data_IF_111550406475
#
_entry.id   IF_111550406475
#
_cell.length_a   1.000
_cell.length_b   1.000
_cell.length_c   1.000
_cell.angle_alpha   90.00
_cell.angle_beta   90.00
_cell.angle_gamma   90.00
#
_symmetry.space_group_name_H-M   'P 1'
#
loop_
_entity.id
_entity.type
_entity.pdbx_description
1 polymer ?
#
# COMPACT_ATOMS: atom_id res chain seq x y z
N UNK A 1 13.55 13.70 20.31
CA UNK A 1 13.87 12.29 20.28
C UNK A 1 15.64 11.85 21.19
N UNK A 2 15.31 12.45 22.48
CA UNK A 2 16.34 12.20 23.31
C UNK A 2 16.40 10.48 23.92
N UNK A 3 15.10 10.31 23.54
CA UNK A 3 15.50 9.15 24.68
C UNK A 3 15.79 7.61 23.43
N UNK A 4 15.25 8.31 22.00
CA UNK A 4 15.17 6.89 20.85
C UNK A 4 16.75 7.08 20.76
N UNK A 5 17.71 8.19 21.15
CA UNK A 5 19.20 7.97 20.72
C UNK A 5 19.75 7.30 21.85
N UNK A 6 18.87 7.35 22.99
CA UNK A 6 19.72 6.27 24.58
C UNK A 6 19.31 4.73 24.65
N UNK A 7 18.27 4.93 24.28
CA UNK A 7 17.77 3.12 24.15
C UNK A 7 17.37 2.72 23.10
N UNK A 8 17.34 3.46 22.04
CA UNK A 8 16.56 2.81 20.71
C UNK A 8 18.19 2.23 20.17
N UNK A 9 17.90 1.10 19.33
CA UNK A 9 18.61 0.64 17.88
C UNK A 9 18.40 1.57 16.87
N UNK A 10 19.79 0.98 16.39
CA UNK A 10 19.87 1.57 14.86
C UNK A 10 18.98 1.67 14.12
N UNK A 11 18.22 0.63 14.37
CA UNK A 11 17.23 0.30 13.46
C UNK A 11 15.68 0.96 13.46
N UNK A 12 15.73 1.27 15.12
CA UNK A 12 14.66 1.81 15.44
C UNK A 12 15.15 3.76 15.29
N UNK A 13 16.19 3.95 15.32
CA UNK A 13 16.77 5.48 15.02
C UNK A 13 16.27 5.91 13.04
N UNK A 14 17.09 4.60 12.45
CA UNK A 14 16.70 4.95 10.97
C UNK A 14 15.02 4.97 10.71
N UNK A 15 14.09 4.03 11.64
CA UNK A 15 12.77 4.21 11.31
C UNK A 15 12.45 5.61 12.05
N UNK A 16 12.78 5.70 12.71
CA UNK A 16 12.14 7.32 13.39
C UNK A 16 12.85 8.08 12.40
N UNK A 17 14.10 8.69 11.85
CA UNK A 17 14.46 9.38 10.91
C UNK A 17 13.31 9.19 9.53
N UNK A 18 13.28 8.01 9.01
CA UNK A 18 12.23 7.79 7.68
C UNK A 18 10.77 8.58 8.02
N UNK A 19 10.10 8.15 9.25
CA UNK A 19 8.66 8.77 9.73
C UNK A 19 8.90 10.27 10.46
N UNK A 20 10.17 11.00 10.85
CA UNK A 20 10.18 11.78 11.23
C UNK A 20 10.69 12.99 10.69
N UNK A 21 11.95 12.43 9.82
CA UNK A 21 12.44 13.16 8.79
C UNK A 21 12.07 13.72 7.79
N UNK A 22 13.28 14.26 6.66
CA UNK A 22 12.50 15.44 5.01
C UNK A 22 11.16 14.05 4.47
N UNK A 23 11.17 13.15 4.57
CA UNK A 23 10.16 12.09 3.72
C UNK A 23 8.98 11.81 4.77
N UNK A 24 9.16 12.55 5.96
CA UNK A 24 8.16 12.58 6.54
C UNK A 24 6.56 12.68 6.25
N UNK A 25 6.34 14.07 5.93
CA UNK A 25 5.58 14.57 5.00
C UNK A 25 4.84 13.93 3.94
N UNK A 26 5.34 13.42 2.86
CA UNK A 26 5.34 12.42 2.12
C UNK A 26 4.38 11.22 2.17
N UNK A 27 5.41 10.48 3.46
CA UNK A 27 4.62 9.51 4.33
C UNK A 27 3.32 9.38 4.77
N UNK A 28 3.73 9.99 5.88
CA UNK A 28 2.37 10.53 6.27
C UNK A 28 0.90 10.43 5.19
N UNK A 29 1.34 11.81 4.39
CA UNK A 29 0.27 11.83 3.55
C UNK A 29 0.12 10.84 2.33
N UNK A 30 0.52 9.98 1.84
CA UNK A 30 0.55 8.55 0.70
C UNK A 30 0.23 7.65 1.22
N UNK A 31 0.63 7.41 2.09
CA UNK A 31 0.39 6.03 3.45
C UNK A 31 -0.41 6.09 4.71
N UNK A 32 -0.16 6.90 5.65
CA UNK A 32 -1.11 7.17 6.75
C UNK A 32 -2.73 7.38 5.73
N UNK A 33 -2.90 8.55 5.30
CA UNK A 33 -3.77 9.10 5.31
C UNK A 33 -4.74 8.60 4.22
N UNK A 34 -4.19 8.87 2.60
CA UNK A 34 -4.54 8.23 1.53
C UNK A 34 -5.08 6.54 1.48
N UNK A 35 -3.78 6.02 1.70
CA UNK A 35 -3.18 4.86 2.18
C UNK A 35 -4.40 3.83 3.18
N UNK A 36 -4.72 4.20 4.23
CA UNK A 36 -5.30 4.21 5.44
C UNK A 36 -6.24 4.66 5.98
N UNK A 37 -6.04 5.86 6.23
CA UNK A 37 -7.17 6.74 7.34
C UNK A 37 -8.70 6.96 6.17
N UNK A 38 -8.50 6.81 5.09
CA UNK A 38 -9.14 7.95 3.66
C UNK A 38 -9.96 6.16 3.60
N UNK A 39 -9.48 5.01 3.42
CA UNK A 39 -10.15 3.63 3.34
C UNK A 39 -11.01 3.24 4.51
N UNK A 40 -10.28 3.06 5.68
CA UNK A 40 -10.97 3.15 6.89
C UNK A 40 -12.20 3.98 7.06
N UNK A 41 -12.29 4.91 7.05
CA UNK A 41 -13.35 6.06 6.71
C UNK A 41 -14.19 5.72 6.06
N UNK A 42 -14.01 5.57 4.61
CA UNK A 42 -14.80 5.02 3.57
C UNK A 42 -15.75 3.92 4.20
N UNK A 43 -15.09 2.67 4.53
CA UNK A 43 -15.72 1.69 4.48
C UNK A 43 -16.28 1.34 6.51
N UNK A 44 -15.99 2.22 7.13
CA UNK A 44 -16.32 2.09 8.58
C UNK A 44 -17.96 2.91 8.69
N UNK A 45 -17.55 4.85 7.87
CA UNK A 45 -18.93 5.11 8.52
C UNK A 45 -19.89 4.97 7.29
N UNK A 46 -21.39 5.14 6.85
CA UNK A 46 -22.20 4.85 6.71
C UNK A 46 -22.65 5.11 5.11
N UNK A 47 -21.55 5.86 4.31
CA UNK A 47 -21.57 5.54 3.25
C UNK A 47 -20.65 4.39 2.70
N UNK A 48 -20.24 3.64 3.53
CA UNK A 48 -19.54 2.59 2.55
C UNK A 48 -19.97 1.43 2.09
N UNK A 49 -21.68 1.80 2.40
CA UNK A 49 -22.28 0.67 1.87
C UNK A 49 -22.24 0.89 0.10
N UNK A 50 -21.97 1.90 -0.02
CA UNK A 50 -21.84 2.79 -1.68
C UNK A 50 -21.10 2.17 -2.47
N UNK A 51 -21.50 1.40 -3.82
CA UNK A 51 -19.95 0.90 -4.64
C UNK A 51 -19.02 1.88 -4.40
N UNK A 52 -18.98 3.13 -5.21
CA UNK A 52 -18.16 4.08 -5.01
C UNK A 52 -17.85 4.21 -3.85
N UNK A 53 -17.75 4.29 -2.99
CA UNK A 53 -16.86 4.10 -1.83
C UNK A 53 -16.13 2.86 -1.68
N UNK A 54 -16.47 1.49 -1.49
CA UNK A 54 -16.04 0.40 -1.59
C UNK A 54 -14.76 0.63 -2.98
N UNK A 55 -15.15 1.07 -4.04
CA UNK A 55 -14.12 1.38 -4.76
C UNK A 55 -13.05 2.52 -4.66
N UNK A 56 -13.16 3.52 -4.45
CA UNK A 56 -12.38 4.07 -3.65
C UNK A 56 -11.50 3.89 -2.26
N UNK A 57 -12.36 3.06 -1.44
CA UNK A 57 -11.42 2.31 -0.62
C UNK A 57 -10.08 1.57 -0.98
N UNK A 58 -10.67 0.31 -2.33
CA UNK A 58 -9.73 -0.22 -2.68
C UNK A 58 -8.64 0.14 -3.22
N UNK A 59 -8.84 1.74 -4.37
CA UNK A 59 -8.17 1.84 -4.61
C UNK A 59 -6.71 2.75 -3.34
N UNK A 60 -7.31 3.25 -2.60
CA UNK A 60 -7.01 3.89 -1.64
C UNK A 60 -5.89 2.71 -1.20
N UNK A 61 -6.25 1.98 -0.40
CA UNK A 61 -5.31 0.66 0.09
C UNK A 61 -4.50 0.26 -0.84
N UNK A 62 -4.67 -0.08 -1.89
CA UNK A 62 -4.44 -0.42 -2.88
C UNK A 62 -2.84 0.74 -3.22
N UNK A 63 -2.89 2.19 -3.07
CA UNK A 63 -1.72 2.99 -2.90
C UNK A 63 -1.21 2.86 -2.14
N UNK A 64 -1.99 3.05 -0.77
CA UNK A 64 -1.06 2.54 0.62
C UNK A 64 0.14 1.87 0.28
N UNK A 65 -0.59 0.55 0.15
CA UNK A 65 0.37 -0.98 0.16
C UNK A 65 1.70 -0.43 -1.14
N UNK A 66 1.62 0.52 -2.08
CA UNK A 66 2.57 1.15 -3.02
C UNK A 66 3.04 1.50 -2.38
N UNK A 67 2.90 2.73 -1.56
CA UNK A 67 3.68 4.12 -1.17
C UNK A 67 4.19 3.37 -0.15
N UNK A 68 3.80 2.47 0.90
CA UNK A 68 4.56 2.09 2.14
C UNK A 68 5.88 1.25 1.50
N UNK A 69 5.95 0.36 0.32
CA UNK A 69 7.41 -0.43 -0.85
C UNK A 69 7.90 1.08 -0.90
N UNK A 70 7.27 1.95 -1.40
CA UNK A 70 7.84 3.13 -1.90
C UNK A 70 9.10 3.73 -0.61
N UNK A 71 8.43 4.07 0.92
CA UNK A 71 9.27 4.55 1.92
C UNK A 71 9.93 3.20 2.18
N UNK A 72 9.78 2.06 2.46
CA UNK A 72 10.89 1.16 2.57
C UNK A 72 12.03 1.27 1.63
N UNK A 73 12.33 0.87 0.79
CA UNK A 73 12.96 1.88 -0.34
C UNK A 73 13.74 2.80 -0.01
N UNK A 74 13.27 3.79 0.18
CA UNK A 74 13.61 5.79 0.59
C UNK A 74 14.16 5.04 1.79
N UNK A 75 13.97 4.80 2.94
CA UNK A 75 14.05 4.08 4.37
C UNK A 75 15.36 3.41 4.57
N UNK A 76 15.33 2.48 3.12
CA UNK A 76 16.91 1.44 2.75
C UNK A 76 18.09 2.30 1.88
N UNK A 77 17.52 2.87 0.95
CA UNK A 77 18.25 3.90 -0.06
C UNK A 77 18.76 5.35 0.26
N UNK A 78 18.04 6.24 1.12
CA UNK A 78 18.30 7.72 1.44
C UNK A 78 18.87 7.57 2.66
N UNK A 79 19.14 6.80 3.69
CA UNK A 79 19.41 6.54 4.70
C UNK A 79 21.04 5.91 4.89
N UNK A 80 21.85 6.53 5.13
CA UNK A 80 23.16 6.59 4.55
C UNK A 80 23.46 5.63 5.77
N UNK A 81 23.33 4.41 5.77
CA UNK A 81 24.30 3.14 6.69
C UNK A 81 25.58 4.41 7.80
N UNK A 82 26.34 4.47 6.82
CA UNK A 82 27.76 5.80 7.71
C UNK A 82 26.39 6.90 8.80
N UNK A 83 25.63 7.29 8.67
CA UNK A 83 24.72 8.70 9.32
C UNK A 83 25.28 9.72 9.12
N UNK A 84 25.75 9.95 7.37
CA UNK A 84 26.65 10.86 6.83
C UNK A 84 25.66 11.82 6.45
N UNK A 85 24.14 11.63 6.45
CA UNK A 85 23.19 12.56 5.71
C UNK A 85 22.24 12.02 5.15
N UNK A 86 20.90 12.79 4.66
CA UNK A 86 20.03 11.98 3.61
C UNK A 86 20.64 11.96 2.54
N UNK A 87 20.66 10.85 1.38
CA UNK A 87 20.36 10.57 0.13
C UNK A 87 19.15 11.27 -0.88
N UNK A 88 18.85 12.48 -1.52
CA UNK A 88 17.51 12.83 -2.33
C UNK A 88 17.19 11.86 -3.52
N UNK A 89 16.50 10.85 -2.95
CA UNK A 89 15.69 10.30 -3.69
C UNK A 89 14.57 11.10 -4.71
N UNK A 90 14.86 10.57 -6.05
CA UNK A 90 14.03 11.09 -6.72
C UNK A 90 13.07 9.70 -7.26
N UNK A 91 12.20 10.08 -6.90
CA UNK A 91 10.79 8.84 -7.59
C UNK A 91 11.50 8.85 -9.40
N UNK A 92 11.84 8.11 -9.95
CA UNK A 92 12.34 8.01 -11.33
C UNK A 92 10.82 7.64 -12.25
N UNK A 93 10.28 8.17 -13.45
CA UNK A 93 9.21 7.61 -14.07
C UNK A 93 9.34 6.63 -14.55
N UNK A 94 10.70 5.53 -14.68
CA UNK A 94 10.82 4.53 -15.10
C UNK A 94 10.49 3.28 -14.12
N UNK A 95 10.66 3.65 -12.60
CA UNK A 95 9.37 2.72 -11.59
C UNK A 95 8.25 2.62 -11.37
N UNK A 96 7.64 4.25 -11.67
CA UNK A 96 6.29 4.70 -11.66
C UNK A 96 5.78 3.47 -13.15
N UNK A 97 6.63 3.19 -14.26
CA UNK A 97 5.77 2.21 -15.56
C UNK A 97 6.36 0.86 -15.27
N UNK A 98 7.37 0.58 -14.75
CA UNK A 98 7.42 -0.94 -14.23
C UNK A 98 6.30 -1.19 -13.10
N UNK A 99 5.72 -0.60 -11.89
CA UNK A 99 4.52 -0.77 -11.70
C UNK A 99 3.62 -0.76 -12.30
N UNK A 100 3.20 -0.10 -13.22
CA UNK A 100 2.41 0.42 -14.57
C UNK A 100 2.23 -1.51 -15.03
N UNK A 101 3.63 -1.57 -15.20
CA UNK A 101 3.17 -3.14 -16.51
C UNK A 101 3.23 -4.32 -15.52
N UNK A 102 4.11 -4.29 -13.94
CA UNK A 102 3.43 -5.30 -13.65
C UNK A 102 1.75 -5.56 -12.93
N UNK A 103 1.62 -4.33 -12.79
CA UNK A 103 -0.07 -4.68 -12.76
C UNK A 103 -0.88 -5.12 -14.10
N UNK A 104 -0.59 -4.77 -14.86
CA UNK A 104 -0.71 -4.92 -16.03
C UNK A 104 -0.77 -6.39 -16.49
N UNK A 105 0.35 -6.84 -16.09
CA UNK A 105 0.77 -8.38 -16.03
C UNK A 105 0.02 -9.15 -15.10
N UNK A 106 0.10 -9.10 -14.28
CA UNK A 106 -0.94 -8.97 -13.03
C UNK A 106 -2.70 -9.78 -13.40
N UNK A 107 -3.19 -8.54 -14.01
CA UNK A 107 -4.73 -8.30 -14.56
C UNK A 107 -4.91 -9.46 -15.70
N UNK A 108 -3.61 -9.85 -16.48
CA UNK A 108 -3.59 -10.37 -17.95
C UNK A 108 -3.71 -12.41 -17.02
N UNK A 109 -3.08 -12.14 -16.46
CA UNK A 109 -2.77 -13.52 -16.12
C UNK A 109 -4.40 -13.91 -15.36
N UNK A 110 -4.54 -12.68 -14.24
CA UNK A 110 -5.66 -13.38 -13.90
C UNK A 110 -7.00 -12.93 -14.81
N UNK A 111 -7.04 -12.54 -15.78
CA UNK A 111 -8.12 -12.83 -16.62
C UNK A 111 -7.62 -13.96 -17.34
N UNK A 112 -6.61 -14.92 -18.02
CA UNK A 112 -6.30 -15.73 -18.67
C UNK A 112 -6.77 -17.23 -17.59
N UNK A 113 -6.57 -16.55 -16.38
CA UNK A 113 -7.19 -18.07 -15.03
C UNK A 113 -8.55 -17.80 -14.84
N UNK A 114 -8.97 -16.74 -15.04
CA UNK A 114 -10.50 -16.68 -15.40
C UNK A 114 -10.99 -17.06 -16.24
N UNK A 115 -10.47 -16.95 -17.86
CA UNK A 115 -11.09 -17.92 -18.95
C UNK A 115 -10.52 -19.38 -18.91
N UNK A 116 -9.34 -19.59 -17.92
CA UNK A 116 -9.28 -21.12 -17.76
C UNK A 116 -10.16 -21.82 -17.24
N UNK A 117 -11.49 -21.13 -16.09
CA UNK A 117 -11.78 -21.77 -15.19
C UNK A 117 -12.84 -22.09 -15.55
N UNK A 118 -13.69 -23.52 -15.02
CA UNK A 118 -14.23 -24.51 -15.65
C UNK A 118 -15.49 -23.87 -15.28
N UNK A 119 -16.80 -24.20 -16.35
CA UNK A 119 -18.21 -23.14 -16.63
C UNK A 119 -18.75 -23.88 -14.86
N UNK A 120 -18.82 -25.12 -14.84
CA UNK A 120 -19.57 -25.19 -13.46
C UNK A 120 -18.79 -24.83 -12.20
N UNK A 121 -17.83 -24.47 -12.10
CA UNK A 121 -17.20 -23.38 -10.98
C UNK A 121 -18.10 -22.19 -10.43
N UNK A 122 -18.93 -22.03 -11.67
CA UNK A 122 -19.10 -20.32 -11.40
C UNK A 122 -21.00 -20.21 -10.79
N UNK A 123 -20.99 -21.68 -11.26
CA UNK A 123 -22.81 -21.73 -11.21
C UNK A 123 -23.21 -22.50 -9.93
N UNK A 124 -22.16 -22.55 -8.78
CA UNK A 124 -22.35 -23.09 -7.49
C UNK A 124 -23.48 -22.08 -6.93
N UNK A 125 -24.40 -22.43 -6.40
CA UNK A 125 -25.33 -21.34 -6.20
C UNK A 125 -25.46 -21.51 -4.42
N UNK A 126 -24.96 -20.58 -3.99
CA UNK A 126 -24.62 -20.28 -2.63
C UNK A 126 -26.16 -20.32 -1.53
N UNK A 127 -27.48 -20.93 -2.30
CA UNK A 127 -28.48 -20.74 -1.95
C UNK A 127 -28.61 -22.51 -1.15
N UNK A 128 -28.52 -22.29 0.34
CA UNK A 128 -28.89 -23.32 1.47
C UNK A 128 -30.24 -23.28 1.04
N UNK A 129 -30.92 -24.70 0.81
CA UNK A 129 -32.36 -24.88 0.46
C UNK A 129 -32.88 -24.41 2.30
N UNK A 130 -33.78 -24.30 2.12
CA UNK A 130 -33.78 -24.11 3.71
C UNK A 130 -35.17 -25.26 3.93
N UNK A 131 -34.54 -26.28 4.94
CA UNK A 131 -35.31 -27.35 4.82
C UNK A 131 -36.80 -27.30 5.35
N UNK A 132 -38.27 -27.41 4.78
CA UNK A 132 -39.83 -27.33 5.41
C UNK A 132 -39.42 -27.82 6.63
#
# INVERSE_FOLDING_TARGET
>A
MWWLGRFGTIEELRAANLFMGPYAAQITWNWTVIGLLIPLALLLLPPGRSYWAQLLAFLGATWGSYAMRIGIVIGGEAINRSGAGYYTFHLNFGELWYTGVSVLLFLGILAALLAAMPRDALSAPFFTQKKA
#
